data_IF_947836555473
#
_entry.id   IF_947836555473
#
_cell.length_a   1.000
_cell.length_b   1.000
_cell.length_c   1.000
_cell.angle_alpha   90.00
_cell.angle_beta   90.00
_cell.angle_gamma   90.00
#
_symmetry.space_group_name_H-M   'P 1'
#
loop_
_entity.id
_entity.type
_entity.pdbx_description
1 polymer ?
#
# COMPACT_ATOMS: atom_id res chain seq x y z
N UNK A 1 -1.13 -16.39 5.12
CA UNK A 1 -0.66 -15.67 6.57
C UNK A 1 -2.19 -15.25 6.68
N UNK A 2 -2.37 -15.13 8.08
CA UNK A 2 -3.80 -14.71 8.67
C UNK A 2 -4.16 -13.28 8.30
N UNK A 3 -5.02 -12.61 7.89
CA UNK A 3 -5.93 -11.80 7.14
C UNK A 3 -5.39 -10.41 8.35
N UNK A 4 -4.68 -10.73 9.57
CA UNK A 4 -4.02 -9.35 10.58
C UNK A 4 -2.94 -9.63 10.43
N UNK A 5 -1.81 -10.50 10.22
CA UNK A 5 -0.52 -10.74 9.46
C UNK A 5 -0.01 -9.70 8.65
N UNK A 6 -1.21 -9.70 7.14
CA UNK A 6 -0.83 -9.12 6.27
C UNK A 6 -1.17 -7.99 6.21
N UNK A 7 -1.73 -7.51 7.02
CA UNK A 7 -2.77 -5.78 7.49
C UNK A 7 -1.00 -5.29 7.98
N UNK A 8 -1.01 -5.61 8.81
CA UNK A 8 0.03 -5.42 9.77
C UNK A 8 1.50 -5.27 9.13
N UNK A 9 2.45 -6.03 8.31
CA UNK A 9 3.35 -6.12 7.84
C UNK A 9 2.97 -4.82 6.11
N UNK A 10 1.61 -4.39 5.80
CA UNK A 10 1.91 -3.83 4.45
C UNK A 10 1.52 -1.92 5.46
N UNK A 11 0.58 -2.44 6.68
CA UNK A 11 0.59 -1.11 7.63
C UNK A 11 2.25 -0.34 7.92
N UNK A 12 3.05 -1.45 7.89
CA UNK A 12 4.82 -0.88 8.48
C UNK A 12 5.46 -0.80 7.27
N UNK A 13 5.56 -1.25 6.30
CA UNK A 13 6.15 -0.88 4.70
C UNK A 13 5.05 0.13 4.75
N UNK A 14 4.31 1.23 4.68
CA UNK A 14 3.49 2.52 4.34
C UNK A 14 4.37 3.37 5.62
N UNK A 15 4.19 3.28 6.52
CA UNK A 15 5.03 3.97 7.24
C UNK A 15 6.58 4.43 6.72
N UNK A 16 7.08 2.99 6.87
CA UNK A 16 8.36 3.22 6.22
C UNK A 16 8.77 3.84 5.11
N UNK A 17 7.96 3.85 4.00
CA UNK A 17 7.82 4.54 2.98
C UNK A 17 7.89 6.21 2.63
N UNK A 18 6.72 6.40 3.93
CA UNK A 18 6.42 7.90 4.46
C UNK A 18 7.45 8.19 4.76
N UNK A 19 8.70 8.16 5.64
CA UNK A 19 10.07 8.44 5.90
C UNK A 19 11.15 9.45 4.90
N UNK A 20 11.02 8.93 3.77
CA UNK A 20 11.84 9.64 2.97
C UNK A 20 10.46 10.97 2.04
N UNK A 21 9.74 10.87 2.25
CA UNK A 21 8.25 11.54 1.67
C UNK A 21 8.60 12.69 2.38
N UNK A 22 8.77 12.63 3.65
CA UNK A 22 8.44 14.03 5.32
C UNK A 22 9.98 14.46 4.77
N UNK A 23 11.40 13.61 4.79
CA UNK A 23 12.86 14.19 4.29
C UNK A 23 12.33 14.93 3.18
N UNK A 24 11.69 14.56 2.14
CA UNK A 24 11.53 15.27 1.01
C UNK A 24 10.84 16.59 0.98
N UNK A 25 9.81 16.57 1.97
CA UNK A 25 9.08 17.82 1.80
C UNK A 25 9.45 19.33 3.00
N UNK A 26 10.05 18.21 3.81
CA UNK A 26 10.71 19.14 5.28
C UNK A 26 12.39 19.29 5.55
N UNK A 27 13.04 18.41 4.83
CA UNK A 27 14.83 17.95 4.86
C UNK A 27 15.50 18.40 3.28
N UNK A 28 16.70 18.23 3.48
CA UNK A 28 17.60 18.24 2.25
C UNK A 28 17.19 17.78 1.01
N UNK A 29 16.14 16.28 1.25
CA UNK A 29 16.15 15.48 0.14
C UNK A 29 15.69 15.94 -1.05
N UNK A 30 15.12 17.05 -0.87
CA UNK A 30 14.77 17.30 -2.35
C UNK A 30 15.39 18.52 -2.96
N UNK A 31 16.60 18.97 -2.34
CA UNK A 31 17.85 19.15 -2.93
C UNK A 31 18.70 18.46 -3.77
N UNK A 32 18.71 17.21 -3.43
CA UNK A 32 19.50 16.26 -4.04
C UNK A 32 18.78 15.19 -5.03
N UNK A 33 19.17 15.46 -6.50
CA UNK A 33 18.42 14.99 -7.78
C UNK A 33 18.38 13.49 -7.95
N UNK A 34 19.21 13.00 -7.52
CA UNK A 34 18.95 11.65 -7.59
C UNK A 34 17.51 10.90 -6.39
N UNK A 35 17.72 11.67 -4.98
CA UNK A 35 17.32 11.34 -4.49
C UNK A 35 15.38 11.86 -4.33
N UNK A 36 15.69 12.74 -4.86
CA UNK A 36 14.04 13.66 -5.56
C UNK A 36 13.57 12.45 -6.39
N UNK A 37 14.27 12.37 -7.42
CA UNK A 37 13.79 11.36 -8.76
C UNK A 37 13.18 9.92 -8.04
N UNK A 38 14.01 9.70 -7.17
CA UNK A 38 13.35 8.38 -6.24
C UNK A 38 12.27 8.33 -5.86
N UNK A 39 12.23 9.65 -4.65
CA UNK A 39 11.12 9.75 -4.22
C UNK A 39 9.78 9.99 -5.24
N UNK A 40 9.86 10.64 -6.02
CA UNK A 40 8.81 10.85 -6.87
C UNK A 40 8.19 9.71 -7.31
N UNK A 41 9.35 8.99 -8.09
CA UNK A 41 9.22 8.21 -9.20
C UNK A 41 8.92 6.71 -8.84
N UNK A 42 9.40 6.43 -7.34
CA UNK A 42 9.52 5.12 -6.68
C UNK A 42 8.36 4.94 -5.31
N UNK A 43 8.91 5.84 -4.79
CA UNK A 43 8.23 6.14 -3.12
C UNK A 43 6.75 6.51 -2.98
N UNK A 44 6.42 7.42 -4.11
CA UNK A 44 5.26 8.32 -3.88
C UNK A 44 4.49 7.26 -4.57
N UNK A 45 4.53 6.40 -5.93
CA UNK A 45 3.64 5.37 -6.41
C UNK A 45 3.47 3.96 -5.24
N UNK A 46 4.50 3.94 -4.64
CA UNK A 46 4.51 2.43 -3.42
C UNK A 46 3.51 3.15 -2.47
N UNK A 47 4.05 4.46 -2.13
CA UNK A 47 3.10 4.86 -0.66
C UNK A 47 1.82 4.78 -1.05
N UNK A 48 1.09 5.28 -2.49
CA UNK A 48 -0.02 5.57 -2.82
C UNK A 48 -0.78 3.82 -3.11
N UNK A 49 0.46 3.02 -3.85
CA UNK A 49 -0.42 1.72 -3.56
C UNK A 49 -0.65 0.78 -2.35
N UNK A 50 0.08 1.15 -1.71
CA UNK A 50 0.06 0.56 -0.06
C UNK A 50 -0.96 1.34 0.67
N UNK A 51 -1.37 1.96 0.42
CA UNK A 51 -2.56 3.49 1.12
C UNK A 51 -3.62 2.77 0.45
N UNK A 52 -4.14 2.48 -0.77
CA UNK A 52 -4.85 2.04 -1.21
C UNK A 52 -5.29 0.59 -1.32
N UNK A 53 -4.49 0.04 -1.26
CA UNK A 53 -4.67 -1.60 -0.56
C UNK A 53 -4.89 -2.04 1.06
N UNK A 54 -4.51 -0.63 1.70
CA UNK A 54 -4.91 -0.50 3.62
C UNK A 54 -6.15 -0.25 3.10
N UNK A 55 -6.71 0.89 2.68
CA UNK A 55 -7.97 1.18 2.47
C UNK A 55 -8.69 0.48 1.97
N UNK A 56 -8.93 -0.18 0.66
CA UNK A 56 -9.80 -1.08 -0.22
C UNK A 56 -9.26 -2.45 -0.04
N UNK A 57 -8.35 -2.73 -0.01
CA UNK A 57 -8.01 -4.43 0.16
C UNK A 57 -9.02 -5.46 1.00
N UNK A 58 -9.64 -5.46 1.69
CA UNK A 58 -10.91 -5.91 2.01
C UNK A 58 -12.11 -5.76 1.00
N UNK A 59 -12.24 -4.79 -0.02
CA UNK A 59 -13.23 -4.89 -1.05
C UNK A 59 -12.62 -5.50 -2.26
N UNK A 60 -11.24 -5.57 -2.47
CA UNK A 60 -11.13 -6.53 -3.62
C UNK A 60 -10.63 -8.06 -3.33
N UNK A 61 -10.35 -8.28 -2.30
CA UNK A 61 -10.40 -9.90 -1.53
C UNK A 61 -12.01 -9.89 -1.50
N UNK A 62 -12.68 -9.68 -1.95
CA UNK A 62 -14.78 -9.35 -1.53
C UNK A 62 -15.00 -9.72 -2.88
N UNK A 63 -14.34 -8.72 -4.11
CA UNK A 63 -14.74 -9.11 -5.16
C UNK A 63 -14.03 -10.50 -5.69
N UNK A 64 -12.66 -10.91 -5.57
CA UNK A 64 -12.29 -11.76 -5.63
C UNK A 64 -13.25 -13.51 -5.32
N UNK A 65 -13.48 -13.33 -3.77
CA UNK A 65 -15.10 -14.29 -3.43
C UNK A 65 -15.91 -13.74 -4.49
N UNK A 66 -15.78 -14.54 -5.41
CA UNK A 66 -17.65 -14.88 -6.49
C UNK A 66 -18.65 -15.62 -5.53
N UNK A 67 -19.70 -15.54 -5.26
CA UNK A 67 -20.52 -16.19 -4.91
C UNK A 67 -20.22 -18.17 -5.45
N UNK A 68 -19.79 -18.78 -4.70
CA UNK A 68 -19.72 -19.94 -4.96
C UNK A 68 -21.25 -20.17 -5.06
N UNK A 69 -21.95 -20.49 -6.26
CA UNK A 69 -23.38 -21.18 -6.61
C UNK A 69 -23.70 -22.83 -5.77
N UNK A 70 -24.01 -22.45 -4.59
CA UNK A 70 -24.49 -23.64 -3.74
C UNK A 70 -25.53 -24.13 -4.70
N UNK A 71 -25.51 -25.32 -5.11
CA UNK A 71 -26.38 -26.24 -5.69
C UNK A 71 -27.32 -26.62 -4.87
N UNK A 72 -28.55 -25.89 -4.81
CA UNK A 72 -29.90 -26.23 -3.88
C UNK A 72 -30.18 -27.89 -4.24
N UNK A 73 -30.19 -28.55 -3.03
CA UNK A 73 -30.65 -29.85 -2.86
C UNK A 73 -32.19 -30.03 -2.93
N UNK A 74 -32.38 -30.32 -3.81
CA UNK A 74 -33.95 -30.91 -3.93
C UNK A 74 -33.65 -31.81 -3.41
#
# INVERSE_FOLDING_TARGET
MKASTERKIIRWIHIILGIPIIGFIYGPVSQIPQATFMVRVVFFPLIILSGLWLWKGHIIKKWSKQPSIKPKKL
#
